data_IF_264596078026
#
_entry.id   IF_264596078026
#
_cell.length_a   1.000
_cell.length_b   1.000
_cell.length_c   1.000
_cell.angle_alpha   90.00
_cell.angle_beta   90.00
_cell.angle_gamma   90.00
#
_symmetry.space_group_name_H-M   'P 1'
#
loop_
_entity.id
_entity.type
_entity.pdbx_description
1 polymer ?
#
# COMPACT_ATOMS: atom_id res chain seq x y z
N UNK A 1 1.64 44.71 -5.48
CA UNK A 1 2.05 43.17 -4.63
C UNK A 1 1.34 41.84 -5.00
N UNK A 2 2.22 41.40 -6.01
CA UNK A 2 1.88 39.91 -6.59
C UNK A 2 1.58 38.87 -5.35
N UNK A 3 0.76 37.93 -4.73
CA UNK A 3 0.35 36.90 -4.39
C UNK A 3 0.99 35.99 -4.44
N UNK A 4 2.30 35.01 -3.94
CA UNK A 4 2.46 34.03 -3.86
C UNK A 4 2.25 32.65 -4.41
N UNK A 5 2.47 32.52 -5.76
CA UNK A 5 1.67 31.12 -6.20
C UNK A 5 1.92 29.82 -5.42
N UNK A 6 1.46 29.32 -4.79
CA UNK A 6 1.77 28.32 -3.51
C UNK A 6 1.57 27.08 -5.22
N UNK A 7 2.68 26.39 -4.86
CA UNK A 7 3.58 25.52 -5.75
C UNK A 7 2.34 23.96 -5.78
N UNK A 8 1.50 23.37 -6.62
CA UNK A 8 0.93 22.77 -6.47
C UNK A 8 1.38 21.58 -7.36
N UNK A 9 2.23 21.62 -7.20
CA UNK A 9 3.78 20.64 -8.10
C UNK A 9 4.13 18.88 -7.78
N UNK A 10 3.58 18.67 -6.42
CA UNK A 10 4.65 17.36 -6.54
C UNK A 10 3.11 16.27 -6.17
N UNK A 11 1.67 15.93 -6.56
CA UNK A 11 1.30 15.26 -6.64
C UNK A 11 0.62 14.33 -7.89
N UNK A 12 1.11 15.09 -9.16
CA UNK A 12 0.89 14.68 -10.13
C UNK A 12 1.81 13.19 -10.91
N UNK A 13 2.84 12.76 -10.20
CA UNK A 13 3.90 11.92 -10.48
C UNK A 13 3.97 10.62 -9.74
N UNK A 14 2.97 10.49 -8.94
CA UNK A 14 2.60 9.04 -8.38
C UNK A 14 2.08 8.03 -8.39
N UNK A 15 2.12 8.21 -9.89
CA UNK A 15 1.25 7.17 -11.02
C UNK A 15 1.79 5.31 -10.45
N UNK A 16 0.41 4.23 -10.47
CA UNK A 16 0.72 2.92 -10.08
C UNK A 16 0.52 2.39 -11.77
N UNK A 17 1.33 1.71 -11.98
CA UNK A 17 1.67 0.96 -13.50
C UNK A 17 1.09 -0.27 -13.20
N UNK A 18 1.10 -0.94 -11.65
CA UNK A 18 0.61 -2.30 -11.45
C UNK A 18 -0.27 -2.30 -10.19
N UNK A 19 -1.14 -3.21 -10.17
CA UNK A 19 -1.89 -3.14 -8.88
C UNK A 19 -2.51 -4.63 -9.10
N UNK A 20 -2.83 -5.21 -7.41
CA UNK A 20 -3.35 -6.24 -7.21
C UNK A 20 -4.92 -6.47 -6.96
N UNK A 21 -6.09 -7.38 -7.06
CA UNK A 21 -6.98 -7.22 -7.00
C UNK A 21 -7.09 -8.06 -5.46
N UNK A 22 -8.23 -6.88 -4.40
CA UNK A 22 -8.50 -6.75 -3.53
C UNK A 22 -10.10 -8.03 -3.04
N UNK A 23 -10.84 -7.28 -4.49
CA UNK A 23 -12.52 -7.53 -4.18
C UNK A 23 -12.74 -7.32 -5.94
N UNK A 24 -13.33 -8.63 -6.55
CA UNK A 24 -13.91 -8.34 -7.95
C UNK A 24 -15.74 -8.60 -7.96
N UNK A 25 -16.32 -7.68 -8.33
CA UNK A 25 -17.93 -7.55 -8.41
C UNK A 25 -18.49 -7.80 -9.62
N UNK A 26 -18.46 -8.39 -10.58
CA UNK A 26 -18.34 -8.94 -11.64
C UNK A 26 -19.99 -8.66 -12.35
N UNK A 27 -20.86 -8.46 -11.39
CA UNK A 27 -22.10 -7.70 -11.60
C UNK A 27 -22.05 -6.02 -10.98
N UNK A 28 -20.80 -5.36 -11.06
CA UNK A 28 -21.23 -4.33 -10.24
C UNK A 28 -21.42 -3.92 -8.90
N UNK A 29 -21.81 -2.80 -8.57
CA UNK A 29 -21.88 -2.56 -6.86
C UNK A 29 -23.45 -3.05 -7.26
N UNK A 30 -23.51 -3.30 -5.69
CA UNK A 30 -25.11 -4.37 -5.05
C UNK A 30 -26.11 -3.05 -5.00
N UNK A 31 -25.52 -1.66 -5.01
CA UNK A 31 -26.46 -0.52 -4.56
C UNK A 31 -27.02 -0.15 -6.51
N UNK A 32 -26.22 -0.60 -7.25
CA UNK A 32 -26.24 -0.22 -8.40
C UNK A 32 -27.76 -0.64 -9.23
N UNK A 33 -28.93 0.60 -9.62
CA UNK A 33 -30.03 0.04 -9.89
C UNK A 33 -30.28 -0.40 -11.05
N UNK A 34 -29.27 -0.16 -11.84
CA UNK A 34 -29.57 -0.75 -13.43
C UNK A 34 -29.82 -2.42 -13.17
N UNK A 35 -30.19 -2.54 -14.25
CA UNK A 35 -30.68 -3.67 -14.55
C UNK A 35 -28.84 -4.89 -14.78
N UNK A 36 -28.94 -6.04 -14.39
CA UNK A 36 -27.66 -6.95 -14.29
C UNK A 36 -26.78 -6.84 -15.37
N UNK A 37 -27.78 -6.91 -16.24
CA UNK A 37 -27.01 -7.04 -17.61
C UNK A 37 -26.66 -5.26 -18.62
N UNK A 38 -26.65 -4.47 -17.99
CA UNK A 38 -26.11 -3.26 -18.16
C UNK A 38 -24.88 -3.10 -17.34
N UNK A 39 -25.20 -3.40 -16.23
CA UNK A 39 -23.71 -3.37 -15.27
C UNK A 39 -22.58 -3.72 -15.33
N UNK A 40 -21.55 -2.55 -15.49
CA UNK A 40 -20.14 -2.87 -15.79
C UNK A 40 -19.26 -4.06 -14.71
N UNK A 41 -18.50 -4.94 -14.83
CA UNK A 41 -17.66 -5.49 -13.39
C UNK A 41 -17.18 -4.57 -13.21
N UNK A 42 -16.62 -4.40 -12.23
CA UNK A 42 -15.91 -3.44 -11.00
C UNK A 42 -14.92 -4.73 -10.09
N UNK A 43 -13.41 -4.06 -10.51
CA UNK A 43 -12.67 -4.71 -9.14
C UNK A 43 -12.62 -3.51 -8.15
N UNK A 44 -11.77 -3.65 -6.54
CA UNK A 44 -11.39 -2.73 -6.33
C UNK A 44 -9.54 -3.33 -5.90
N UNK A 45 -8.86 -2.27 -5.93
CA UNK A 45 -7.48 -2.69 -6.08
C UNK A 45 -6.37 -1.80 -5.46
N UNK A 46 -5.36 -2.42 -5.23
CA UNK A 46 -4.17 -1.78 -4.17
C UNK A 46 -2.91 -1.81 -5.29
N UNK A 47 -2.13 -0.47 -5.37
CA UNK A 47 -1.47 -0.26 -6.02
C UNK A 47 0.32 -0.74 -5.61
N UNK A 48 1.19 -1.35 -6.39
CA UNK A 48 2.04 -2.01 -6.05
C UNK A 48 3.26 -0.97 -5.12
N UNK A 49 3.36 -0.14 -5.85
CA UNK A 49 4.03 0.79 -5.84
C UNK A 49 4.27 1.75 -4.22
N UNK A 50 2.55 2.94 -4.54
CA UNK A 50 2.56 3.80 -3.58
C UNK A 50 1.15 3.12 -3.06
N UNK A 51 0.38 2.32 -2.92
CA UNK A 51 -0.41 2.07 -2.17
C UNK A 51 -1.82 2.37 -2.63
N UNK A 52 -1.72 2.99 -3.67
CA UNK A 52 -2.93 3.60 -4.28
C UNK A 52 -3.82 2.99 -4.17
N UNK A 53 -5.54 3.00 -3.10
CA UNK A 53 -6.17 2.08 -3.55
C UNK A 53 -7.43 3.20 -4.36
N UNK A 54 -7.59 2.16 -5.92
CA UNK A 54 -8.31 2.32 -6.75
C UNK A 54 -9.82 1.68 -6.94
N UNK A 55 -10.59 1.97 -7.77
CA UNK A 55 -11.91 0.56 -8.25
C UNK A 55 -11.62 1.28 -10.18
N UNK A 56 -11.58 0.20 -10.57
CA UNK A 56 -11.46 -0.21 -12.18
C UNK A 56 -12.65 -0.59 -12.26
N UNK A 57 -12.61 -0.67 -13.33
CA UNK A 57 -13.55 -1.58 -14.39
C UNK A 57 -13.28 -2.74 -15.16
N UNK A 58 -13.34 -3.57 -15.19
CA UNK A 58 -12.87 -4.62 -15.80
C UNK A 58 -13.76 -4.96 -17.47
N UNK A 59 -12.54 -5.66 -18.46
CA UNK A 59 -12.94 -5.72 -19.38
C UNK A 59 -13.82 -6.86 -19.50
N UNK A 60 -14.90 -7.17 -20.32
CA UNK A 60 -15.88 -8.20 -20.82
C UNK A 60 -15.43 -9.60 -20.94
N UNK A 61 -15.88 -10.26 -20.40
CA UNK A 61 -14.89 -11.67 -20.35
C UNK A 61 -13.54 -12.43 -19.50
N UNK A 62 -13.14 -11.35 -18.86
CA UNK A 62 -12.38 -11.23 -17.42
C UNK A 62 -12.71 -11.53 -16.57
N UNK A 63 -12.17 -12.52 -15.21
CA UNK A 63 -12.93 -12.92 -14.66
C UNK A 63 -11.56 -13.28 -13.06
N UNK A 64 -11.00 -11.76 -13.01
CA UNK A 64 -9.68 -11.88 -11.99
C UNK A 64 -10.46 -12.55 -10.84
N UNK A 65 -9.39 -12.60 -10.05
CA UNK A 65 -9.02 -13.29 -8.71
C UNK A 65 -8.26 -12.51 -7.91
N UNK A 66 -8.99 -12.66 -6.53
CA UNK A 66 -8.28 -11.60 -5.60
C UNK A 66 -6.61 -11.88 -5.65
N UNK A 67 -5.80 -11.21 -5.38
CA UNK A 67 -4.12 -11.31 -5.32
C UNK A 67 -3.58 -11.48 -7.10
N UNK A 68 -4.60 -11.34 -7.99
CA UNK A 68 -3.79 -11.39 -9.19
C UNK A 68 -3.42 -9.80 -9.03
N UNK A 69 -1.98 -9.57 -10.27
CA UNK A 69 -1.17 -8.20 -10.35
C UNK A 69 -2.02 -8.25 -11.86
N UNK A 70 -2.63 -6.78 -12.09
CA UNK A 70 -2.94 -6.33 -13.25
C UNK A 70 -2.00 -5.46 -13.50
N UNK A 71 -1.83 -4.47 -14.66
CA UNK A 71 -1.59 -3.54 -15.18
C UNK A 71 -2.88 -2.77 -15.47
N UNK A 72 -1.74 -1.02 -14.37
CA UNK A 72 -2.85 -0.62 -15.15
C UNK A 72 -2.59 1.02 -15.31
N UNK A 73 -1.56 1.24 -16.02
CA UNK A 73 -0.54 2.12 -16.58
C UNK A 73 -0.93 2.60 -18.06
N UNK A 74 -0.57 3.08 -18.41
CA UNK A 74 -0.40 3.95 -19.55
C UNK A 74 -0.51 3.35 -20.66
N UNK A 75 -0.12 2.10 -21.04
CA UNK A 75 -0.23 1.36 -22.15
C UNK A 75 -1.32 0.56 -22.29
N UNK A 76 -1.18 -0.73 -23.11
CA UNK A 76 -2.56 -1.60 -23.66
C UNK A 76 -2.94 -2.68 -22.13
N UNK A 77 -3.69 -2.90 -21.57
CA UNK A 77 -4.42 -3.44 -20.70
C UNK A 77 -4.91 -4.83 -21.07
N UNK A 78 -5.02 -5.78 -20.12
CA UNK A 78 -5.08 -6.83 -20.55
C UNK A 78 -6.35 -7.51 -20.04
N UNK A 79 -6.29 -6.82 -18.41
CA UNK A 79 -7.67 -7.38 -17.50
C UNK A 79 -8.11 -6.12 -17.30
N UNK A 80 -7.79 -5.35 -17.02
CA UNK A 80 -8.88 -3.51 -16.66
C UNK A 80 -8.73 -2.68 -17.62
N UNK A 81 -9.99 -2.22 -17.88
CA UNK A 81 -10.78 -1.64 -19.07
C UNK A 81 -10.37 -0.15 -18.58
N UNK A 82 -10.52 0.34 -17.30
CA UNK A 82 -10.57 1.95 -17.10
C UNK A 82 -10.36 1.95 -15.59
N UNK A 83 -9.95 3.08 -15.01
CA UNK A 83 -9.35 3.22 -13.84
C UNK A 83 -10.68 4.28 -13.39
N UNK A 84 -11.67 3.87 -12.22
CA UNK A 84 -13.00 4.55 -12.35
C UNK A 84 -12.17 6.00 -11.61
N UNK A 85 -11.92 5.68 -10.65
CA UNK A 85 -11.65 6.37 -9.36
C UNK A 85 -11.16 5.84 -8.34
N UNK A 86 -10.60 7.27 -7.28
CA UNK A 86 -9.35 6.64 -6.07
C UNK A 86 -10.45 6.61 -5.05
N UNK A 87 -10.28 5.95 -4.37
CA UNK A 87 -11.04 5.01 -3.35
C UNK A 87 -10.27 5.71 -1.64
N UNK A 88 -10.96 5.88 -1.11
CA UNK A 88 -10.52 5.74 0.52
C UNK A 88 -10.32 4.30 1.29
N UNK A 89 -10.01 4.45 2.07
CA UNK A 89 -9.83 2.91 2.80
C UNK A 89 -11.53 2.36 3.23
N UNK A 90 -12.38 3.41 3.75
CA UNK A 90 -13.69 3.07 3.96
C UNK A 90 -14.36 3.29 3.14
N UNK A 91 -14.06 3.69 1.74
CA UNK A 91 -15.02 2.88 0.66
C UNK A 91 -14.95 1.70 0.04
N UNK A 92 -14.03 1.15 0.67
CA UNK A 92 -13.32 -0.24 0.42
C UNK A 92 -14.52 -1.52 0.57
N UNK A 93 -15.35 -2.16 0.11
CA UNK A 93 -16.24 -3.37 0.21
C UNK A 93 -15.98 -4.28 1.93
N UNK A 94 -16.36 -4.68 2.37
CA UNK A 94 -16.19 -5.62 3.17
C UNK A 94 -15.36 -6.80 3.05
N UNK A 95 -15.51 -7.51 1.92
CA UNK A 95 -14.59 -8.46 1.19
C UNK A 95 -13.16 -7.63 1.08
N UNK A 96 -12.61 -7.08 0.38
CA UNK A 96 -11.62 -6.13 0.07
C UNK A 96 -10.74 -5.79 1.68
N UNK A 97 -12.07 -5.33 2.15
CA UNK A 97 -11.46 -4.47 3.88
C UNK A 97 -10.35 -6.04 4.83
N UNK A 98 -11.02 -7.39 4.19
CA UNK A 98 -10.56 -8.26 4.75
C UNK A 98 -9.07 -9.06 4.07
N UNK A 99 -9.36 -8.60 2.77
CA UNK A 99 -8.45 -9.34 1.79
C UNK A 99 -6.80 -8.52 2.21
N UNK A 100 -7.14 -7.35 2.18
CA UNK A 100 -6.08 -6.15 2.25
C UNK A 100 -5.01 -6.34 2.82
N UNK A 101 -5.07 -7.27 3.98
CA UNK A 101 -3.70 -7.05 4.87
C UNK A 101 -3.07 -8.23 4.19
N UNK A 102 -3.49 -9.39 3.18
CA UNK A 102 -2.83 -10.61 2.67
C UNK A 102 -2.28 -10.00 1.39
N UNK A 103 -3.10 -9.27 0.53
CA UNK A 103 -2.80 -8.74 -0.64
C UNK A 103 -1.20 -7.84 -0.34
N UNK A 104 -1.11 -6.96 0.42
CA UNK A 104 -0.48 -6.33 0.99
C UNK A 104 0.95 -7.15 1.53
N UNK A 105 0.52 -7.92 2.23
CA UNK A 105 2.30 -8.78 3.07
C UNK A 105 2.63 -9.11 1.31
N UNK A 106 1.76 -9.88 0.70
CA UNK A 106 2.20 -10.71 -0.11
C UNK A 106 3.08 -9.59 -1.43
N UNK A 107 2.71 -8.31 -1.73
CA UNK A 107 3.34 -7.23 -2.04
C UNK A 107 4.56 -6.77 -1.40
N UNK A 108 4.75 -6.61 -0.20
CA UNK A 108 6.20 -6.52 0.42
C UNK A 108 7.05 -7.91 0.50
N UNK A 109 6.34 -9.10 0.55
CA UNK A 109 7.33 -10.11 0.51
C UNK A 109 7.83 -10.86 -1.28
N UNK A 110 6.72 -9.87 -2.13
CA UNK A 110 7.63 -9.40 -3.35
C UNK A 110 8.48 -8.66 -4.06
N UNK A 111 8.61 -7.88 -3.16
CA UNK A 111 9.70 -6.77 -3.18
C UNK A 111 10.32 -6.66 -1.74
N UNK A 112 10.85 -7.41 -0.84
CA UNK A 112 11.34 -7.71 0.24
C UNK A 112 12.27 -6.90 0.48
N UNK A 113 13.46 -6.88 -0.52
CA UNK A 113 14.74 -5.86 -0.18
C UNK A 113 14.17 -3.97 -0.18
N UNK A 114 13.04 -3.50 -1.22
CA UNK A 114 12.98 -2.52 -0.93
C UNK A 114 12.59 -2.21 0.59
N UNK A 115 12.03 -2.90 1.43
CA UNK A 115 11.29 -2.57 2.74
C UNK A 115 12.06 -3.03 3.56
N UNK A 116 13.35 -3.87 3.46
CA UNK A 116 14.65 -3.90 4.51
C UNK A 116 15.44 -2.91 4.17
N UNK A 117 15.77 -2.50 2.95
CA UNK A 117 16.16 -1.28 3.02
C UNK A 117 15.91 0.25 3.59
N UNK A 118 14.38 -0.17 3.74
CA UNK A 118 13.40 0.84 4.99
C UNK A 118 13.87 0.97 6.32
N UNK A 119 14.13 -0.40 7.29
CA UNK A 119 14.88 -1.21 8.32
C UNK A 119 16.32 -0.48 8.16
N UNK A 120 17.24 -0.47 7.11
CA UNK A 120 18.77 -0.36 7.23
C UNK A 120 18.64 1.30 7.07
N UNK A 121 18.09 2.16 6.51
CA UNK A 121 17.93 3.81 6.04
C UNK A 121 17.34 4.76 6.95
N UNK A 122 15.89 4.09 7.33
CA UNK A 122 15.24 4.93 8.50
C UNK A 122 16.14 6.05 9.31
N UNK A 123 15.56 6.77 9.14
CA UNK A 123 15.98 8.04 10.02
C UNK A 123 15.44 8.90 11.13
N UNK A 124 15.90 9.89 11.49
CA UNK A 124 14.94 10.86 12.74
C UNK A 124 14.49 11.35 11.69
N UNK A 125 12.78 11.64 12.36
CA UNK A 125 12.17 12.75 11.83
C UNK A 125 12.13 13.86 12.65
N UNK A 126 12.73 14.29 13.68
CA UNK A 126 12.92 14.89 14.38
C UNK A 126 13.80 14.80 15.69
N UNK A 127 14.65 15.52 16.53
CA UNK A 127 15.61 15.26 17.65
C UNK A 127 14.52 14.43 18.68
N UNK A 128 13.09 14.04 18.70
CA UNK A 128 12.28 13.18 19.96
C UNK A 128 12.10 12.24 19.11
N UNK A 129 11.82 12.53 17.87
CA UNK A 129 11.12 11.17 16.73
C UNK A 129 12.40 10.53 15.84
N UNK A 130 11.54 9.06 15.35
CA UNK A 130 12.20 7.91 14.21
C UNK A 130 11.49 7.98 13.58
N UNK A 131 11.59 7.27 12.45
CA UNK A 131 10.86 6.38 11.37
C UNK A 131 10.55 5.42 11.89
N UNK A 132 11.23 4.52 11.93
CA UNK A 132 11.07 3.49 13.13
C UNK A 132 10.11 3.69 14.31
N UNK A 133 9.93 4.25 14.71
CA UNK A 133 8.73 4.72 15.31
C UNK A 133 7.60 4.58 15.45
N UNK A 134 7.09 5.05 14.03
CA UNK A 134 6.23 5.30 13.14
C UNK A 134 5.46 3.53 12.87
N UNK A 135 6.32 2.78 12.41
CA UNK A 135 6.12 1.47 12.77
C UNK A 135 5.22 1.10 14.12
N UNK A 136 3.73 0.66 14.17
CA UNK A 136 2.90 0.48 15.15
C UNK A 136 3.90 -1.06 15.81
N UNK A 137 3.78 -1.07 17.40
CA UNK A 137 4.47 -1.61 17.73
C UNK A 137 5.65 -1.85 17.93
N UNK A 138 6.75 -0.98 17.33
CA UNK A 138 7.62 0.15 17.69
C UNK A 138 8.18 0.79 18.62
N UNK A 139 8.55 0.35 19.87
CA UNK A 139 8.85 2.01 20.54
C UNK A 139 10.18 2.07 20.53
N UNK A 140 10.79 3.48 21.72
CA UNK A 140 12.33 3.23 21.96
C UNK A 140 12.88 1.98 22.19
N UNK A 141 12.67 1.29 22.49
CA UNK A 141 13.65 0.25 23.05
C UNK A 141 14.23 -0.81 22.01
N UNK A 142 13.09 -1.10 21.27
CA UNK A 142 13.00 -1.77 19.65
C UNK A 142 13.65 -0.84 18.49
N UNK A 143 13.15 0.16 18.49
CA UNK A 143 13.97 1.54 17.79
C UNK A 143 15.37 0.88 17.79
N UNK A 144 16.17 1.10 19.38
CA UNK A 144 17.82 1.06 19.47
C UNK A 144 18.00 -0.07 19.14
N UNK A 145 17.17 -1.34 19.21
CA UNK A 145 17.87 -2.59 19.30
C UNK A 145 18.01 -2.39 17.31
N UNK A 146 16.75 -2.48 16.72
CA UNK A 146 17.22 -1.93 15.17
C UNK A 146 18.60 -0.98 14.96
N UNK A 147 18.71 0.14 15.24
CA UNK A 147 19.67 0.84 14.63
C UNK A 147 21.23 0.08 15.49
N UNK A 148 21.26 -0.45 16.79
CA UNK A 148 22.34 -1.43 16.77
C UNK A 148 22.70 -2.23 16.17
N UNK A 149 21.91 -3.19 15.67
CA UNK A 149 21.64 -4.37 15.01
C UNK A 149 22.27 -3.63 13.37
N UNK A 150 21.74 -2.69 12.63
CA UNK A 150 21.84 -2.54 11.70
C UNK A 150 23.47 -1.53 11.69
N UNK A 151 24.25 -1.10 12.36
CA UNK A 151 25.15 -0.76 12.67
C UNK A 151 26.15 -2.05 12.54
N UNK A 152 26.31 -3.06 13.28
CA UNK A 152 26.99 -4.15 12.98
C UNK A 152 27.33 -4.77 11.52
N UNK A 153 25.96 -4.63 10.85
CA UNK A 153 25.87 -5.12 9.34
C UNK A 153 24.56 -4.53 8.86
N UNK A 154 24.06 -4.22 7.94
CA UNK A 154 23.11 -3.81 7.16
C UNK A 154 22.23 -5.15 7.25
N UNK A 155 20.98 -5.15 7.14
CA UNK A 155 20.29 -6.37 7.10
C UNK A 155 19.79 -6.57 5.54
N UNK A 156 19.65 -8.09 5.54
CA UNK A 156 19.81 -8.40 4.32
C UNK A 156 18.69 -9.17 3.84
N UNK A 157 17.24 -9.84 4.52
CA UNK A 157 16.49 -10.04 4.47
C UNK A 157 15.44 -9.79 5.97
N UNK A 158 13.76 -10.10 5.65
CA UNK A 158 13.36 -10.22 6.72
C UNK A 158 13.15 -10.93 7.87
N UNK A 159 14.04 -12.01 7.49
CA UNK A 159 14.41 -13.25 8.05
C UNK A 159 15.85 -12.79 8.85
N UNK A 160 16.35 -11.91 8.41
CA UNK A 160 18.05 -11.57 9.51
C UNK A 160 17.44 -10.68 10.24
N UNK A 161 16.58 -9.83 9.85
CA UNK A 161 15.79 -8.73 11.08
C UNK A 161 15.24 -9.70 12.32
N UNK A 162 14.72 -10.87 11.88
CA UNK A 162 13.88 -11.50 13.05
C UNK A 162 14.63 -12.09 13.86
N UNK A 163 16.22 -12.76 12.80
CA UNK A 163 16.78 -13.42 14.09
C UNK A 163 17.72 -12.28 14.71
N UNK A 164 18.29 -11.07 14.24
CA UNK A 164 19.08 -10.40 14.47
C UNK A 164 18.30 -9.67 15.80
N UNK A 165 16.77 -8.81 15.28
CA UNK A 165 16.46 -8.14 16.44
C UNK A 165 15.14 -8.41 17.22
N UNK A 166 15.74 -8.66 18.66
CA UNK A 166 14.93 -9.38 19.43
C UNK A 166 13.65 -8.86 20.03
N UNK A 167 12.60 -9.68 19.47
CA UNK A 167 11.17 -9.05 20.03
C UNK A 167 10.29 -8.79 18.48
N UNK A 168 10.98 -8.84 17.02
CA UNK A 168 10.57 -8.52 16.21
C UNK A 168 10.51 -10.26 15.34
N UNK A 169 9.92 -10.87 14.99
CA UNK A 169 9.20 -12.14 14.40
C UNK A 169 8.74 -12.14 13.30
N UNK A 170 7.97 -11.24 13.04
CA UNK A 170 7.40 -10.53 11.08
C UNK A 170 7.99 -9.41 10.75
N UNK A 171 8.69 -8.81 10.60
CA UNK A 171 9.19 -7.25 10.31
C UNK A 171 8.03 -6.60 8.53
N UNK A 172 7.88 -7.78 8.32
CA UNK A 172 6.73 -7.44 6.68
C UNK A 172 5.25 -6.81 7.85
N UNK A 173 4.50 -8.07 8.80
CA UNK A 173 3.68 -6.92 9.27
C UNK A 173 3.69 -5.80 10.06
N UNK A 174 4.99 -5.38 10.26
CA UNK A 174 4.97 -3.88 10.98
C UNK A 174 4.64 -2.75 9.98
N UNK A 175 5.36 -3.20 8.78
CA UNK A 175 4.71 -2.60 7.43
C UNK A 175 3.94 -2.60 6.74
N UNK A 176 2.78 -3.99 6.73
CA UNK A 176 1.33 -3.89 6.91
C UNK A 176 0.78 -2.96 7.57
N UNK A 177 0.80 -3.02 8.75
CA UNK A 177 -0.04 -1.89 9.91
C UNK A 177 0.54 -0.71 9.76
N UNK A 178 1.64 -0.44 9.38
CA UNK A 178 2.19 1.22 8.80
C UNK A 178 0.75 1.52 7.60
N UNK A 179 1.41 0.57 7.25
CA UNK A 179 0.40 1.34 5.23
C UNK A 179 -1.05 1.18 5.83
N UNK A 180 -1.53 0.36 6.16
CA UNK A 180 -3.06 0.29 6.57
C UNK A 180 -3.45 1.29 7.73
N UNK A 181 -2.30 1.64 8.64
CA UNK A 181 -2.62 2.78 9.37
C UNK A 181 -2.85 4.28 8.74
N UNK A 182 -1.98 4.47 7.41
CA UNK A 182 -1.87 5.56 6.64
C UNK A 182 -3.03 5.86 6.07
N UNK A 183 -3.57 4.42 5.32
CA UNK A 183 -4.65 4.51 4.57
C UNK A 183 -6.15 5.14 5.31
N UNK A 184 -6.18 4.65 6.85
CA UNK A 184 -6.97 4.96 7.19
C UNK A 184 -7.13 6.38 7.85
N UNK A 185 -6.32 6.51 7.97
CA UNK A 185 -5.57 7.84 8.55
C UNK A 185 -4.76 9.03 7.53
N UNK A 186 -5.77 9.39 6.47
CA UNK A 186 -5.13 10.24 5.10
C UNK A 186 -4.42 11.40 5.72
N UNK A 187 -4.67 12.04 7.14
CA UNK A 187 -4.15 13.30 7.37
C UNK A 187 -3.32 13.17 8.35
N UNK A 188 -2.61 12.41 8.48
CA UNK A 188 -1.46 11.74 9.07
C UNK A 188 -0.22 12.78 8.62
N UNK A 189 0.71 13.29 9.63
CA UNK A 189 1.74 14.33 9.18
C UNK A 189 2.58 13.45 8.17
N UNK A 190 3.22 12.49 9.08
CA UNK A 190 4.60 11.54 8.66
C UNK A 190 3.36 10.06 7.84
N UNK A 191 3.78 10.20 6.72
CA UNK A 191 3.54 9.02 5.52
C UNK A 191 5.15 8.44 5.18
N UNK A 192 5.33 7.46 5.74
CA UNK A 192 6.17 6.17 5.18
C UNK A 192 6.16 5.58 3.43
N UNK A 193 4.95 4.88 3.35
CA UNK A 193 5.05 4.20 2.18
C UNK A 193 3.55 4.70 1.34
N UNK A 194 2.42 5.21 1.47
CA UNK A 194 1.42 5.83 0.83
C UNK A 194 1.53 7.26 0.46
N UNK A 195 0.99 7.49 -0.94
CA UNK A 195 0.87 8.37 -1.50
C UNK A 195 -0.09 9.46 -1.09
#
# INVERSE_FOLDING_TARGET
MEKPRVERSESRDKLEDYAYIIDFMPYGHPDDKRPIHKREPLAQVVGEKYFTLLEVSIKKGQSPLVMDRVYIGKGERDVVRKIKRRLRYEDLTPAAKTELPYVLEHIIKSDERRFVEFFNKADSITTRMHQLELLPGVGKKMMWAIIEERKKRPFESFEDIAKRVKGIQRPEKLIVSRIIYEMQNPQTKYKLFTA
#
